data_IF_814111882975
#
_entry.id   IF_814111882975
#
_cell.length_a   1.000
_cell.length_b   1.000
_cell.length_c   1.000
_cell.angle_alpha   90.00
_cell.angle_beta   90.00
_cell.angle_gamma   90.00
#
_symmetry.space_group_name_H-M   'P 1'
#
loop_
_entity.id
_entity.type
_entity.pdbx_description
1 polymer ?
#
# COMPACT_ATOMS: atom_id res chain seq x y z
N UNK A 1 17.75 -3.04 -12.90
CA UNK A 1 17.63 -4.85 -12.86
C UNK A 1 17.10 -5.30 -13.99
N UNK A 2 17.88 -6.77 -14.85
CA UNK A 2 17.48 -7.34 -15.92
C UNK A 2 17.60 -8.73 -14.81
N UNK A 3 16.79 -9.20 -14.95
CA UNK A 3 16.56 -10.89 -14.72
C UNK A 3 16.07 -11.70 -16.01
N UNK A 4 16.54 -12.63 -16.32
CA UNK A 4 16.84 -13.40 -17.61
C UNK A 4 16.60 -14.90 -16.71
N UNK A 5 15.41 -15.54 -17.85
CA UNK A 5 15.20 -17.01 -17.16
C UNK A 5 16.20 -18.16 -17.87
N UNK A 6 16.42 -19.35 -17.68
CA UNK A 6 17.31 -20.19 -17.61
C UNK A 6 16.76 -21.22 -19.04
N UNK A 7 17.36 -21.65 -20.31
CA UNK A 7 17.08 -22.37 -21.01
C UNK A 7 16.79 -23.71 -20.49
N UNK A 8 15.59 -23.98 -20.87
CA UNK A 8 14.92 -25.86 -20.36
C UNK A 8 13.56 -25.16 -19.58
N UNK A 9 13.73 -24.18 -19.29
CA UNK A 9 12.64 -23.73 -18.25
C UNK A 9 11.81 -22.44 -19.28
N UNK A 10 11.89 -22.42 -20.15
CA UNK A 10 11.02 -21.49 -21.34
C UNK A 10 8.67 -22.08 -20.97
N UNK A 11 8.98 -23.38 -20.34
CA UNK A 11 7.35 -23.52 -20.51
C UNK A 11 6.86 -23.92 -19.02
N UNK A 12 7.37 -23.52 -18.31
CA UNK A 12 6.62 -23.08 -16.57
C UNK A 12 8.14 -23.79 -15.62
N UNK A 13 7.97 -22.84 -14.49
CA UNK A 13 7.85 -22.02 -13.50
C UNK A 13 8.65 -21.49 -12.81
N UNK A 14 8.38 -19.73 -12.54
CA UNK A 14 9.05 -18.58 -11.76
C UNK A 14 8.97 -18.56 -10.22
N UNK A 15 9.40 -19.69 -9.06
CA UNK A 15 9.10 -18.72 -7.68
C UNK A 15 10.22 -18.85 -6.70
N UNK A 16 10.39 -17.84 -5.57
CA UNK A 16 10.07 -18.48 -4.72
C UNK A 16 9.10 -17.49 -3.58
N UNK A 17 8.94 -16.23 -3.84
CA UNK A 17 8.22 -15.05 -3.19
C UNK A 17 7.73 -14.31 -4.74
N UNK A 18 5.88 -14.13 -4.61
CA UNK A 18 5.59 -13.08 -5.32
C UNK A 18 4.00 -12.72 -4.58
N UNK A 19 3.87 -11.68 -3.62
CA UNK A 19 2.49 -11.14 -3.06
C UNK A 19 1.38 -10.57 -4.08
N UNK A 20 2.15 -10.32 -5.10
CA UNK A 20 1.71 -8.67 -5.80
C UNK A 20 2.69 -7.70 -5.39
N UNK A 21 3.98 -7.17 -6.15
CA UNK A 21 4.90 -6.40 -5.53
C UNK A 21 3.70 -4.80 -6.16
N UNK A 22 3.72 -3.93 -4.87
CA UNK A 22 2.74 -2.45 -4.99
C UNK A 22 3.52 -1.79 -6.13
N UNK A 23 2.85 -1.51 -6.96
CA UNK A 23 3.43 -0.93 -8.27
C UNK A 23 2.64 0.57 -8.29
N UNK A 24 3.02 2.23 -8.64
CA UNK A 24 2.61 3.06 -8.53
C UNK A 24 3.82 3.60 -9.80
N UNK A 25 3.03 4.71 -10.42
CA UNK A 25 3.20 5.66 -11.52
C UNK A 25 4.58 6.33 -10.93
N UNK A 26 5.50 7.22 -11.69
CA UNK A 26 6.51 7.93 -10.99
C UNK A 26 5.97 8.84 -10.28
N UNK A 27 5.07 9.83 -11.52
CA UNK A 27 4.26 10.98 -10.91
C UNK A 27 3.41 10.68 -9.10
N UNK A 28 2.99 10.07 -8.90
CA UNK A 28 2.17 9.52 -7.77
C UNK A 28 3.07 9.67 -6.79
N UNK A 29 4.44 8.46 -6.99
CA UNK A 29 5.42 8.65 -6.06
C UNK A 29 5.40 10.24 -5.76
N UNK A 30 6.24 11.49 -6.55
CA UNK A 30 6.38 12.49 -6.10
C UNK A 30 5.74 13.32 -5.91
N UNK A 31 4.26 12.81 -6.18
CA UNK A 31 3.23 13.47 -5.39
C UNK A 31 2.84 13.14 -3.53
N UNK A 32 3.46 11.38 -3.12
CA UNK A 32 3.29 11.30 -2.06
C UNK A 32 4.97 12.10 -1.45
N UNK A 33 6.07 11.68 -2.20
CA UNK A 33 7.01 12.57 -1.59
C UNK A 33 6.77 14.44 -1.28
N UNK A 34 6.40 14.74 -2.38
CA UNK A 34 5.94 15.83 -2.39
C UNK A 34 4.75 16.56 -1.14
N UNK A 35 4.14 15.93 -0.70
CA UNK A 35 3.17 15.74 0.77
C UNK A 35 3.92 15.43 1.76
N UNK A 36 5.38 15.35 1.56
CA UNK A 36 6.53 14.77 2.65
C UNK A 36 5.89 13.29 3.37
N UNK A 37 5.81 12.47 2.45
CA UNK A 37 5.93 10.89 2.88
C UNK A 37 6.74 10.60 2.36
N UNK A 38 7.73 9.95 3.34
CA UNK A 38 9.18 9.89 3.63
C UNK A 38 9.40 8.03 4.12
N UNK A 39 8.62 7.51 4.58
CA UNK A 39 8.70 6.17 4.86
C UNK A 39 8.41 5.39 3.53
N UNK A 40 8.26 5.22 2.51
CA UNK A 40 8.93 4.23 1.02
C UNK A 40 10.28 3.69 0.75
N UNK A 41 10.32 2.23 0.72
CA UNK A 41 11.06 2.29 0.11
C UNK A 41 11.13 1.71 -1.73
N UNK A 42 11.70 2.31 -2.16
CA UNK A 42 11.18 2.48 -3.59
C UNK A 42 12.58 1.90 -4.89
N UNK A 43 11.86 1.53 -5.83
CA UNK A 43 12.61 0.67 -6.87
C UNK A 43 12.06 0.98 -7.91
N UNK A 44 12.93 1.29 -9.48
CA UNK A 44 12.65 1.21 -10.81
C UNK A 44 11.70 0.28 -10.98
N UNK A 45 10.95 0.33 -11.73
CA UNK A 45 10.29 -0.65 -12.35
C UNK A 45 9.66 -0.82 -13.78
N UNK A 46 9.57 -1.61 -14.32
CA UNK A 46 9.22 -2.11 -16.12
C UNK A 46 8.37 -2.70 -16.15
N UNK A 47 7.17 -2.92 -16.68
CA UNK A 47 5.80 -3.36 -16.98
C UNK A 47 5.94 -3.92 -18.16
N UNK A 48 6.18 -5.12 -18.64
CA UNK A 48 6.25 -5.91 -19.29
C UNK A 48 5.30 -7.08 -19.80
N UNK A 49 4.73 -7.02 -20.97
CA UNK A 49 3.81 -7.93 -21.41
C UNK A 49 4.47 -9.69 -21.37
N UNK A 50 3.62 -10.52 -21.57
CA UNK A 50 4.38 -11.56 -20.91
C UNK A 50 5.44 -11.92 -22.42
N UNK A 51 4.86 -12.02 -23.36
CA UNK A 51 5.37 -11.97 -24.66
C UNK A 51 6.93 -10.92 -24.96
N UNK A 52 6.89 -10.02 -24.42
CA UNK A 52 7.80 -8.87 -24.61
C UNK A 52 7.10 -7.85 -24.91
N UNK A 53 6.33 -7.74 -26.10
CA UNK A 53 6.49 -6.61 -27.16
C UNK A 53 5.31 -5.30 -26.60
N UNK A 54 4.98 -5.52 -25.40
CA UNK A 54 4.47 -3.98 -24.78
C UNK A 54 5.80 -3.93 -23.70
N UNK A 55 6.27 -2.41 -23.48
CA UNK A 55 6.76 -2.26 -22.52
C UNK A 55 6.68 -1.13 -21.97
N UNK A 56 6.20 -0.72 -20.20
CA UNK A 56 5.88 0.30 -19.75
C UNK A 56 6.92 1.07 -19.20
N UNK A 57 7.26 2.07 -18.93
CA UNK A 57 8.44 2.42 -18.30
C UNK A 57 8.29 3.44 -17.41
N UNK A 58 8.77 4.57 -16.07
CA UNK A 58 7.77 5.28 -15.85
C UNK A 58 7.26 4.73 -14.40
N UNK A 59 7.20 3.20 -14.07
CA UNK A 59 6.60 2.89 -12.51
C UNK A 59 7.98 2.59 -11.32
N UNK A 60 7.51 2.57 -10.46
CA UNK A 60 7.92 2.45 -9.58
C UNK A 60 7.39 0.75 -8.71
N UNK A 61 8.50 0.07 -8.22
CA UNK A 61 7.90 -1.09 -6.84
C UNK A 61 8.14 -0.43 -5.76
N UNK A 62 7.13 -0.51 -4.57
CA UNK A 62 7.31 0.16 -3.57
C UNK A 62 6.57 -0.66 -2.24
N UNK A 63 7.65 -0.18 -1.44
CA UNK A 63 6.96 -1.04 0.29
C UNK A 63 6.74 0.05 0.56
N UNK A 64 5.97 0.05 1.93
CA UNK A 64 5.58 0.94 3.14
C UNK A 64 6.01 0.41 4.22
N UNK A 65 6.82 1.38 4.77
CA UNK A 65 8.04 0.89 5.81
C UNK A 65 7.26 1.49 6.90
N UNK A 66 6.91 0.61 7.96
CA UNK A 66 5.67 1.28 9.14
C UNK A 66 4.95 0.34 9.01
N UNK A 67 4.90 -0.25 10.49
CA UNK A 67 3.15 -0.75 10.44
C UNK A 67 2.76 -0.29 11.67
N UNK A 68 2.21 -0.10 12.07
CA UNK A 68 1.24 0.57 12.91
C UNK A 68 0.43 0.39 13.58
N UNK A 69 0.34 0.14 14.89
CA UNK A 69 -1.06 -0.68 15.81
C UNK A 69 -1.99 1.00 16.04
N UNK A 70 -2.34 1.66 15.16
CA UNK A 70 -3.08 2.83 15.38
C UNK A 70 -4.63 2.75 15.72
N UNK A 71 -5.20 1.66 15.63
CA UNK A 71 -7.07 1.58 15.88
C UNK A 71 -7.08 2.12 17.52
N UNK A 72 -8.36 2.43 17.55
CA UNK A 72 -8.66 3.10 19.02
C UNK A 72 -9.51 1.79 19.24
N UNK A 73 -9.38 1.11 19.84
CA UNK A 73 -9.61 0.04 20.69
C UNK A 73 -10.80 -0.13 21.23
N UNK A 74 -11.31 1.49 21.69
CA UNK A 74 -12.90 1.62 22.39
C UNK A 74 -13.19 1.98 21.42
N UNK A 75 -13.63 2.36 20.32
CA UNK A 75 -14.13 3.16 19.52
C UNK A 75 -14.22 2.52 17.78
N UNK A 76 -13.03 1.72 17.68
CA UNK A 76 -13.27 0.75 16.43
C UNK A 76 -13.91 -0.84 16.96
N UNK A 77 -14.89 -0.66 15.67
CA UNK A 77 -16.08 -1.86 16.25
C UNK A 77 -15.71 -3.08 15.07
N UNK A 78 -14.87 -4.18 15.87
CA UNK A 78 -15.11 -5.63 14.76
C UNK A 78 -16.08 -6.26 14.56
N UNK A 79 -16.09 -6.87 14.05
CA UNK A 79 -17.01 -8.12 13.58
C UNK A 79 -17.14 -9.49 14.30
N UNK A 80 -15.90 -9.50 14.38
CA UNK A 80 -16.11 -11.09 15.96
C UNK A 80 -15.50 -10.62 16.88
N UNK A 81 -15.28 -10.84 17.95
CA UNK A 81 -14.28 -11.42 19.14
C UNK A 81 -12.95 -11.70 18.46
N UNK A 82 -12.10 -11.23 17.92
CA UNK A 82 -10.86 -12.03 17.61
C UNK A 82 -9.84 -12.49 18.84
N UNK A 83 -9.39 -14.10 18.37
CA UNK A 83 -8.44 -14.15 19.27
C UNK A 83 -7.02 -13.26 19.07
N UNK A 84 -6.83 -13.34 18.13
CA UNK A 84 -5.69 -11.86 17.92
C UNK A 84 -6.41 -10.61 17.41
N UNK A 85 -5.85 -9.60 17.51
CA UNK A 85 -6.78 -8.04 16.75
C UNK A 85 -5.44 -7.50 16.28
N UNK A 86 -4.32 -8.19 15.13
CA UNK A 86 -3.59 -8.12 14.47
C UNK A 86 -3.94 -8.87 13.45
N UNK A 87 -2.88 -8.09 12.47
CA UNK A 87 -2.65 -8.56 10.24
C UNK A 87 -3.81 -8.70 10.02
N UNK A 88 -4.88 -9.41 10.52
CA UNK A 88 -6.18 -9.75 9.59
C UNK A 88 -7.43 -9.36 10.35
N UNK A 89 -7.68 -8.26 11.09
CA UNK A 89 -8.95 -8.15 12.16
C UNK A 89 -9.87 -7.44 11.20
N UNK A 90 -11.39 -8.58 11.15
CA UNK A 90 -12.28 -8.19 10.62
C UNK A 90 -12.72 -6.79 11.26
N UNK A 91 -12.62 -5.78 10.23
CA UNK A 91 -13.50 -4.48 10.68
C UNK A 91 -14.55 -3.98 10.51
N UNK A 92 -15.87 -3.51 11.26
CA UNK A 92 -16.85 -2.80 10.92
C UNK A 92 -16.98 -1.49 10.64
N UNK A 93 -16.07 -0.97 11.59
CA UNK A 93 -15.66 0.31 11.62
C UNK A 93 -14.54 0.84 11.92
N UNK A 94 -13.74 1.58 11.50
CA UNK A 94 -12.14 1.82 12.01
C UNK A 94 -12.44 3.31 12.56
N UNK A 95 -11.82 3.60 13.82
CA UNK A 95 -11.03 4.86 14.49
C UNK A 95 -9.73 4.63 14.42
N UNK A 96 -8.77 5.74 14.52
CA UNK A 96 -7.77 5.95 14.51
C UNK A 96 -7.63 6.76 15.57
N UNK A 97 -6.26 6.18 16.19
CA UNK A 97 -5.99 7.42 17.69
C UNK A 97 -4.75 8.05 16.82
N UNK A 98 -5.09 9.54 16.87
CA UNK A 98 -3.82 10.23 16.08
C UNK A 98 -2.89 9.60 16.94
N UNK A 99 -2.56 10.23 18.22
CA UNK A 99 -1.51 9.76 19.20
C UNK A 99 -0.66 8.33 19.03
N UNK A 100 -0.92 7.28 18.45
CA UNK A 100 -0.48 5.83 17.80
C UNK A 100 0.23 6.02 16.36
N UNK A 101 -0.44 6.63 15.42
CA UNK A 101 -0.01 7.91 14.25
C UNK A 101 1.25 7.52 14.10
N UNK A 102 1.83 8.33 15.83
CA UNK A 102 3.32 8.37 15.83
C UNK A 102 3.49 9.71 14.57
N UNK A 103 2.90 10.56 14.07
CA UNK A 103 3.32 11.95 13.60
C UNK A 103 3.30 10.98 11.84
N UNK A 104 3.28 9.64 11.14
CA UNK A 104 3.37 9.62 9.99
C UNK A 104 2.29 10.38 9.18
N UNK A 105 2.58 10.45 7.83
CA UNK A 105 1.32 10.86 7.34
C UNK A 105 1.12 9.95 6.53
N UNK A 106 1.56 8.17 5.80
CA UNK A 106 0.97 7.45 5.67
C UNK A 106 1.99 6.32 6.64
N UNK A 107 1.52 5.32 6.55
CA UNK A 107 1.68 3.99 7.21
C UNK A 107 1.05 2.67 6.91
N UNK A 108 0.87 1.33 6.95
CA UNK A 108 0.27 0.14 6.69
C UNK A 108 -0.42 -0.24 8.69
N UNK A 109 -1.75 -0.43 8.77
CA UNK A 109 -2.37 -0.61 10.17
C UNK A 109 -1.64 -1.86 10.92
N UNK A 110 -1.63 -2.20 11.88
CA UNK A 110 -1.08 -3.17 12.32
C UNK A 110 -2.49 -4.35 12.53
N UNK A 111 -3.82 -3.68 12.71
CA UNK A 111 -4.52 -4.32 12.75
C UNK A 111 -4.96 -4.88 11.50
N UNK A 112 -4.99 -4.55 10.91
CA UNK A 112 -5.29 -5.22 9.65
C UNK A 112 -4.24 -4.44 8.25
N UNK A 113 -3.32 -5.43 7.73
CA UNK A 113 -2.00 -5.15 7.10
C UNK A 113 -2.41 -4.28 5.55
N UNK A 114 -3.94 -4.97 5.04
CA UNK A 114 -4.54 -4.36 3.69
C UNK A 114 -4.48 -2.96 3.24
N UNK A 115 -4.92 -2.30 5.03
CA UNK A 115 -5.37 -1.33 5.31
C UNK A 115 -4.08 -0.16 4.93
N UNK A 116 -4.07 0.76 3.99
CA UNK A 116 -2.86 1.72 4.49
C UNK A 116 -3.86 2.94 4.40
N UNK A 117 -3.09 3.54 5.78
CA UNK A 117 -3.83 4.67 6.03
C UNK A 117 -3.01 6.07 6.13
N UNK A 118 -3.56 7.34 5.42
CA UNK A 118 -2.83 8.35 5.05
C UNK A 118 -3.61 9.35 5.48
N UNK A 119 -2.76 10.80 6.16
CA UNK A 119 -3.24 11.70 6.67
C UNK A 119 -4.01 12.67 5.60
N UNK A 120 -5.02 13.44 6.18
CA UNK A 120 -5.28 14.41 5.01
C UNK A 120 -4.53 15.60 4.21
N UNK A 121 -3.69 15.51 4.73
CA UNK A 121 -2.51 16.71 3.98
C UNK A 121 -2.20 15.89 2.34
N UNK A 122 -1.76 14.39 3.19
CA UNK A 122 -1.69 13.57 1.98
C UNK A 122 -2.51 13.01 0.39
N UNK A 123 -4.11 13.42 1.27
CA UNK A 123 -4.82 13.10 0.51
C UNK A 123 -5.40 14.35 -0.12
N UNK A 124 -5.35 15.54 0.16
CA UNK A 124 -5.21 16.72 -0.44
C UNK A 124 -4.15 17.09 -1.62
N UNK A 125 -3.36 16.69 -1.39
CA UNK A 125 -1.65 16.90 -2.21
C UNK A 125 -2.46 15.51 -3.53
N UNK A 126 -2.85 14.66 -2.88
CA UNK A 126 -2.92 13.74 -4.24
C UNK A 126 -4.61 14.26 -4.80
N UNK A 127 -5.44 14.60 -4.34
CA UNK A 127 -6.77 14.90 -4.93
C UNK A 127 -6.37 16.21 -6.38
N UNK A 128 -5.31 16.93 -5.69
CA UNK A 128 -5.27 18.19 -6.29
C UNK A 128 -4.42 17.69 -7.78
N UNK A 129 -3.83 16.59 -7.47
CA UNK A 129 -3.49 16.04 -8.74
C UNK A 129 -3.95 15.28 -9.86
N UNK A 130 -5.71 14.79 -9.31
CA UNK A 130 -6.54 14.43 -9.87
C UNK A 130 -5.83 12.82 -10.22
N UNK A 131 -5.49 11.84 -10.24
CA UNK A 131 -4.94 10.59 -10.09
C UNK A 131 -6.11 10.14 -10.32
N UNK A 132 -6.50 9.18 -11.63
CA UNK A 132 -7.75 8.47 -11.80
C UNK A 132 -7.88 7.48 -11.23
N UNK A 133 -8.91 6.88 -10.38
CA UNK A 133 -8.68 5.32 -9.95
C UNK A 133 -8.10 4.94 -8.49
N UNK A 134 -8.11 6.04 -7.80
CA UNK A 134 -7.07 6.23 -6.74
C UNK A 134 -8.25 6.96 -5.69
N UNK A 135 -9.14 5.89 -5.00
CA UNK A 135 -10.36 5.99 -4.10
C UNK A 135 -10.03 6.42 -2.61
N UNK A 136 -10.20 7.56 -1.81
CA UNK A 136 -10.40 7.38 -0.65
C UNK A 136 -11.41 7.03 0.05
N UNK A 137 -10.84 5.94 1.44
CA UNK A 137 -12.20 5.88 2.34
C UNK A 137 -11.95 6.79 3.43
N UNK A 138 -13.37 6.98 4.09
CA UNK A 138 -12.97 7.58 5.61
C UNK A 138 -12.91 6.24 6.37
N UNK A 139 -12.07 6.76 7.40
CA UNK A 139 -11.69 5.06 8.16
C UNK A 139 -13.68 4.66 9.12
N UNK A 140 -14.23 5.36 9.00
CA UNK A 140 -15.66 5.20 9.85
C UNK A 140 -16.73 4.77 8.93
N UNK A 141 -15.99 4.75 7.46
CA UNK A 141 -16.57 3.69 6.58
C UNK A 141 -16.08 2.44 5.53
N UNK A 142 -14.63 2.79 6.17
CA UNK A 142 -13.59 1.28 6.17
C UNK A 142 -14.64 0.07 6.68
N UNK A 143 -14.51 -1.04 6.28
CA UNK A 143 -14.90 -2.41 6.44
C UNK A 143 -13.50 -3.44 5.88
N UNK A 144 -13.37 -4.34 6.03
CA UNK A 144 -12.59 -5.51 6.38
C UNK A 144 -12.99 -7.08 6.21
#
# INVERSE_FOLDING_TARGET
>A
MVVRIQPNNENGELLPYFGRATLMRSDFYEALRSAGVDNLDVYEAIIQSKDGLITHQGYKAFNVIGLVRAADVNRTIFNDPPATRLIDASIKTLEIDPTKAKGLLMFRLAEYVGAVVVHEKVKEVLEGKQFRWVIFTDPGAYIS
#
